data_IF_883568470627
#
_entry.id   IF_883568470627
#
_cell.length_a   1.000
_cell.length_b   1.000
_cell.length_c   1.000
_cell.angle_alpha   90.00
_cell.angle_beta   90.00
_cell.angle_gamma   90.00
#
_symmetry.space_group_name_H-M   'P 1'
#
loop_
_entity.id
_entity.type
_entity.pdbx_description
1 polymer ?
#
# COMPACT_ATOMS: atom_id res chain seq x y z
N UNK A 1 -2.54 3.63 -17.69
CA UNK A 1 -3.36 3.96 -16.70
C UNK A 1 -4.39 3.31 -15.86
N UNK A 2 -4.47 3.47 -14.46
CA UNK A 2 -4.99 2.75 -13.64
C UNK A 2 -6.30 2.84 -14.04
N UNK A 3 -6.92 1.54 -13.47
CA UNK A 3 -7.92 1.26 -14.21
C UNK A 3 -9.64 1.97 -12.79
N UNK A 4 -8.62 2.27 -11.48
CA UNK A 4 -9.48 2.86 -10.72
C UNK A 4 -10.05 4.50 -10.78
N UNK A 5 -10.89 4.71 -10.66
CA UNK A 5 -11.07 6.58 -10.45
C UNK A 5 -10.26 6.95 -9.69
N UNK A 6 -9.09 6.78 -9.33
CA UNK A 6 -8.38 7.77 -8.26
C UNK A 6 -8.40 9.10 -8.90
N UNK A 7 -8.16 9.73 -7.30
CA UNK A 7 -7.97 11.10 -8.30
C UNK A 7 -6.40 11.20 -8.45
N UNK A 8 -5.88 12.26 -9.48
CA UNK A 8 -4.36 12.79 -10.20
C UNK A 8 -3.71 12.62 -9.09
N UNK A 9 -2.66 12.52 -9.10
CA UNK A 9 -1.50 12.41 -8.16
C UNK A 9 -1.22 14.09 -7.32
N UNK A 10 -1.83 14.50 -8.50
CA UNK A 10 -1.57 16.48 -8.11
C UNK A 10 -2.66 16.90 -7.34
N UNK A 11 -3.52 16.29 -7.55
CA UNK A 11 -5.01 16.67 -6.43
C UNK A 11 -5.35 15.78 -5.09
N UNK A 12 -4.06 14.99 -5.07
CA UNK A 12 -4.06 14.04 -4.00
C UNK A 12 -2.66 13.49 -3.98
N UNK A 13 -1.78 14.41 -3.55
CA UNK A 13 -0.09 13.70 -3.58
C UNK A 13 0.24 12.80 -2.17
N UNK A 14 -0.97 13.03 -0.77
CA UNK A 14 -0.60 12.20 0.07
C UNK A 14 -1.79 11.86 0.37
N UNK A 15 -1.32 10.51 1.35
CA UNK A 15 -2.70 9.50 1.60
C UNK A 15 -2.70 9.06 3.08
N UNK A 16 -3.33 8.80 3.93
CA UNK A 16 -2.89 8.39 5.38
C UNK A 16 -4.05 6.73 5.33
N UNK A 17 -3.43 6.31 5.97
CA UNK A 17 -3.76 4.79 6.10
C UNK A 17 -4.21 4.63 7.49
N UNK A 18 -5.56 3.57 8.01
CA UNK A 18 -5.97 3.28 9.06
C UNK A 18 -5.84 1.48 8.77
N UNK A 19 -5.85 1.03 10.07
CA UNK A 19 -6.10 -0.21 9.32
C UNK A 19 -5.03 -0.64 8.52
N UNK A 20 -3.91 -0.26 8.55
CA UNK A 20 -2.72 -0.51 7.07
C UNK A 20 -2.14 -2.15 7.48
N UNK A 21 -1.75 -2.45 6.19
CA UNK A 21 -0.61 -3.94 6.41
C UNK A 21 -0.08 -3.58 5.00
N UNK A 22 1.14 -4.48 5.01
CA UNK A 22 2.43 -4.88 3.38
C UNK A 22 2.18 -5.76 2.91
N UNK A 23 1.87 -5.99 1.65
CA UNK A 23 1.99 -7.17 0.95
C UNK A 23 3.10 -7.12 0.17
N UNK A 24 3.40 -8.26 -0.04
CA UNK A 24 4.51 -8.57 -1.27
C UNK A 24 3.75 -9.71 -2.07
N UNK A 25 3.87 -9.22 -3.46
CA UNK A 25 3.10 -10.05 -4.68
C UNK A 25 4.64 -10.38 -5.59
N UNK A 26 3.75 -11.19 -6.07
CA UNK A 26 4.46 -12.51 -7.12
C UNK A 26 3.57 -12.18 -8.38
N UNK A 27 3.74 -12.55 -9.54
CA UNK A 27 5.33 -12.45 -10.21
C UNK A 27 5.69 -10.81 -10.15
N UNK A 28 4.65 -9.94 -9.90
CA UNK A 28 5.37 -8.60 -10.05
C UNK A 28 6.64 -8.18 -9.39
N UNK A 29 7.02 -9.16 -8.13
CA UNK A 29 7.82 -8.95 -6.94
C UNK A 29 8.40 -7.03 -6.51
N UNK A 30 6.45 -6.73 -6.20
CA UNK A 30 6.36 -5.73 -5.73
C UNK A 30 5.63 -5.39 -4.26
N UNK A 31 6.01 -4.32 -3.28
CA UNK A 31 5.11 -4.15 -1.93
C UNK A 31 4.26 -3.22 -2.31
N UNK A 32 3.08 -3.21 -1.42
CA UNK A 32 2.06 -2.79 -1.80
C UNK A 32 1.10 -1.91 -0.26
N UNK A 33 0.96 -0.95 0.12
CA UNK A 33 0.53 -0.80 1.23
C UNK A 33 -0.99 -1.28 1.03
N UNK A 34 -1.83 -1.47 1.92
CA UNK A 34 -2.98 -1.72 1.69
C UNK A 34 -3.95 -1.36 3.38
N UNK A 35 -4.98 -0.71 3.04
CA UNK A 35 -5.83 0.34 4.00
C UNK A 35 -7.03 1.10 4.42
N UNK A 36 -7.32 2.13 4.98
CA UNK A 36 -8.40 2.28 4.71
C UNK A 36 -7.98 3.94 4.67
N UNK A 37 -8.53 4.33 3.60
CA UNK A 37 -7.77 6.08 3.28
C UNK A 37 -8.89 6.50 4.50
N UNK A 38 -7.97 7.39 5.63
CA UNK A 38 -8.82 8.64 5.99
C UNK A 38 -9.68 9.53 5.59
N UNK A 39 -9.10 10.15 4.85
CA UNK A 39 -9.98 11.42 3.86
C UNK A 39 -10.87 10.40 3.49
N UNK A 40 -11.66 9.63 3.08
CA UNK A 40 -12.93 8.82 2.62
C UNK A 40 -13.73 7.41 3.36
N UNK A 41 -13.08 6.86 4.30
CA UNK A 41 -13.18 5.66 5.02
C UNK A 41 -13.12 4.57 3.99
N UNK A 42 -12.76 5.15 2.90
CA UNK A 42 -13.22 3.36 1.59
C UNK A 42 -11.44 3.07 1.90
N UNK A 43 -11.57 1.60 1.13
CA UNK A 43 -10.27 0.80 0.96
C UNK A 43 -9.44 1.09 0.06
N UNK A 44 -7.96 1.17 0.43
CA UNK A 44 -7.26 1.36 -0.81
C UNK A 44 -6.07 0.47 -1.02
N UNK A 45 -5.35 0.25 -2.42
CA UNK A 45 -4.05 -0.60 -2.19
C UNK A 45 -3.73 0.67 -2.82
N UNK A 46 -2.24 0.92 -2.66
CA UNK A 46 -0.72 1.28 -3.35
C UNK A 46 -0.47 0.70 -4.23
N UNK A 47 0.32 1.95 -4.85
CA UNK A 47 1.19 1.05 -6.13
C UNK A 47 2.31 0.47 -5.25
N UNK A 48 3.15 0.52 -6.61
CA UNK A 48 4.42 -0.38 -5.73
C UNK A 48 5.14 0.54 -4.90
N UNK A 49 5.66 0.21 -3.82
CA UNK A 49 6.10 1.33 -2.89
C UNK A 49 7.70 0.86 -3.30
N UNK A 50 8.04 2.38 -3.62
CA UNK A 50 9.97 2.15 -3.92
C UNK A 50 10.42 2.85 -3.11
N UNK A 51 9.86 3.70 -1.75
CA UNK A 51 10.60 3.96 -1.03
C UNK A 51 10.26 3.61 0.50
N UNK A 52 10.34 3.12 1.81
CA UNK A 52 9.61 3.46 2.84
C UNK A 52 10.63 4.14 3.96
N UNK A 53 10.42 4.77 5.06
CA UNK A 53 11.09 5.50 6.21
C UNK A 53 10.19 5.01 7.79
N UNK A 54 10.87 3.59 8.25
CA UNK A 54 10.53 3.19 9.43
C UNK A 54 9.71 3.95 10.29
N UNK A 55 10.54 5.23 10.37
CA UNK A 55 10.46 6.01 11.43
C UNK A 55 9.43 6.96 11.79
N UNK A 56 9.19 7.37 10.45
CA UNK A 56 7.65 8.26 10.29
C UNK A 56 6.85 7.60 9.44
N UNK A 57 7.12 6.28 9.86
CA UNK A 57 5.90 5.48 8.35
C UNK A 57 5.40 5.69 7.24
N UNK A 58 6.40 6.49 6.46
CA UNK A 58 5.81 7.38 4.82
C UNK A 58 6.57 6.47 4.16
N UNK A 59 5.90 5.94 3.08
CA UNK A 59 6.16 5.80 1.60
C UNK A 59 6.03 6.57 0.32
N UNK A 60 7.07 5.91 -0.54
CA UNK A 60 7.08 7.02 -1.88
C UNK A 60 6.58 5.73 -2.45
N UNK A 61 5.30 5.90 -3.33
CA UNK A 61 4.81 4.48 -4.83
C UNK A 61 5.80 5.26 -5.82
N UNK A 62 5.07 4.29 -7.05
CA UNK A 62 5.67 4.55 -8.03
C UNK A 62 4.78 5.74 -8.99
N UNK A 63 3.12 5.35 -8.25
CA UNK A 63 2.76 7.04 -9.03
C UNK A 63 3.68 7.98 -8.61
N UNK A 64 3.86 8.48 -7.31
CA UNK A 64 4.21 9.63 -6.72
C UNK A 64 3.72 10.12 -6.03
N UNK A 65 3.04 9.03 -4.96
CA UNK A 65 1.95 9.63 -3.60
C UNK A 65 2.69 9.00 -2.72
N UNK A 66 2.39 9.89 -1.51
CA UNK A 66 3.16 9.22 -0.34
C UNK A 66 2.45 8.95 0.49
N UNK A 67 2.14 7.60 1.07
CA UNK A 67 1.47 6.92 2.05
C UNK A 67 1.94 7.41 3.74
N UNK A 68 1.33 7.35 4.56
CA UNK A 68 1.72 8.16 5.61
C UNK A 68 0.94 6.74 6.51
N UNK A 69 1.72 5.39 7.42
CA UNK A 69 0.76 4.73 7.71
C UNK A 69 0.43 5.28 9.37
N UNK A 70 -1.34 5.22 9.84
CA UNK A 70 -1.45 5.92 10.84
C UNK A 70 -2.05 4.67 11.92
N UNK A 71 -1.75 4.78 13.46
CA UNK A 71 -1.95 3.99 14.13
C UNK A 71 -1.54 2.89 13.74
N UNK A 72 -2.00 1.34 14.91
CA UNK A 72 -1.45 0.22 14.53
C UNK A 72 -1.88 0.00 13.47
N UNK A 73 -1.00 -1.44 13.22
CA UNK A 73 -1.75 -2.24 11.94
C UNK A 73 -2.77 -2.61 12.34
N UNK A 74 -4.02 -3.35 11.21
CA UNK A 74 -4.58 -4.29 11.69
C UNK A 74 -5.30 -4.66 10.51
N UNK A 75 -6.73 -4.86 10.25
CA UNK A 75 -7.71 -5.64 9.31
C UNK A 75 -8.97 -4.93 9.02
N UNK A 76 -9.58 -4.49 7.82
CA UNK A 76 -10.99 -3.76 7.70
C UNK A 76 -11.56 -4.79 6.26
N UNK A 77 -12.71 -4.49 6.56
CA UNK A 77 -13.24 -5.86 5.31
C UNK A 77 -12.73 -4.81 4.56
N UNK A 78 -13.29 -3.50 4.20
CA UNK A 78 -13.22 -2.58 2.83
C UNK A 78 -11.99 -2.91 2.15
N UNK A 79 -11.04 -2.64 3.29
CA UNK A 79 -9.54 -3.00 2.77
C UNK A 79 -9.01 -4.67 1.91
N UNK A 80 -9.94 -5.16 2.57
CA UNK A 80 -9.63 -6.58 2.51
C UNK A 80 -9.96 -7.05 0.98
N UNK A 81 -11.14 -6.32 0.57
CA UNK A 81 -11.99 -6.61 -0.51
C UNK A 81 -11.48 -5.50 -1.21
N UNK A 82 -10.84 -5.01 -1.23
CA UNK A 82 -10.23 -3.61 -2.25
C UNK A 82 -9.31 -4.84 -2.94
N UNK A 83 -8.25 -5.23 -2.06
CA UNK A 83 -7.26 -6.05 -2.32
C UNK A 83 -7.57 -7.37 -2.69
N UNK A 84 -8.36 -7.71 -2.55
CA UNK A 84 -8.66 -9.37 -3.36
C UNK A 84 -8.89 -8.58 -5.05
N UNK A 85 -10.02 -7.83 -5.06
CA UNK A 85 -9.95 -7.30 -6.33
C UNK A 85 -8.50 -6.79 -7.12
N UNK A 86 -7.91 -5.57 -6.38
CA UNK A 86 -6.72 -5.70 -6.81
C UNK A 86 -5.50 -6.71 -7.52
N UNK A 87 -5.66 -8.06 -6.63
CA UNK A 87 -5.28 -8.49 -7.19
C UNK A 87 -5.17 -9.31 -8.11
N UNK A 88 -6.68 -9.73 -8.52
CA UNK A 88 -7.56 -10.51 -9.53
C UNK A 88 -7.26 -9.53 -10.86
N UNK A 89 -7.23 -8.62 -10.93
CA UNK A 89 -6.95 -7.34 -12.07
C UNK A 89 -5.53 -6.94 -12.34
N UNK A 90 -4.54 -7.39 -11.14
CA UNK A 90 -3.39 -7.15 -11.75
C UNK A 90 -2.77 -8.23 -11.79
N UNK A 91 -2.98 -9.89 -12.19
CA UNK A 91 -2.96 -10.74 -12.33
C UNK A 91 -1.81 -11.51 -11.28
N UNK A 92 -2.14 -11.13 -9.93
CA UNK A 92 -1.17 -11.77 -8.56
C UNK A 92 -1.24 -13.03 -8.33
N UNK A 93 -0.39 -13.41 -8.60
CA UNK A 93 -0.47 -15.39 -8.20
C UNK A 93 -0.23 -15.73 -7.08
N UNK A 94 0.83 -14.71 -6.24
CA UNK A 94 1.21 -15.17 -5.15
C UNK A 94 1.15 -13.79 -4.41
N UNK A 95 0.79 -13.78 -2.86
CA UNK A 95 0.79 -12.50 -2.11
C UNK A 95 1.11 -13.10 -0.61
N UNK A 96 1.65 -12.11 0.08
CA UNK A 96 2.35 -12.71 1.40
C UNK A 96 2.38 -11.50 2.17
N UNK A 97 2.06 -11.16 3.46
CA UNK A 97 2.05 -10.53 4.29
C UNK A 97 3.27 -10.18 4.73
N UNK A 98 3.59 -9.11 5.00
CA UNK A 98 5.03 -8.99 5.39
C UNK A 98 4.54 -7.64 6.25
N UNK A 99 3.70 -7.56 6.71
CA UNK A 99 3.48 -6.39 7.34
C UNK A 99 4.71 -6.50 8.86
N UNK A 100 4.80 -7.64 9.31
CA UNK A 100 5.85 -7.43 10.39
C UNK A 100 7.58 -7.27 10.17
N UNK A 101 7.57 -7.21 8.99
CA UNK A 101 8.84 -6.85 7.94
C UNK A 101 9.51 -5.53 8.18
N UNK A 102 8.20 -4.29 8.42
CA UNK A 102 7.81 -3.38 8.44
C UNK A 102 9.08 -2.49 8.56
N UNK A 103 9.36 -2.54 9.74
CA UNK A 103 10.49 -2.04 10.62
C UNK A 103 11.71 -2.38 10.18
N UNK A 104 12.14 -3.18 9.46
CA UNK A 104 13.24 -3.54 9.08
C UNK A 104 13.47 -3.69 7.24
N UNK A 105 12.76 -3.21 6.59
CA UNK A 105 12.34 -3.07 5.38
C UNK A 105 13.69 -2.16 4.97
N UNK A 106 13.42 -0.89 5.41
CA UNK A 106 14.01 0.08 4.74
C UNK A 106 15.53 -0.13 4.10
N UNK A 107 16.34 -0.62 4.39
CA UNK A 107 17.76 -1.11 3.62
C UNK A 107 18.30 -2.23 3.31
N UNK A 108 17.55 -3.43 4.05
CA UNK A 108 18.28 -4.63 3.46
C UNK A 108 17.21 -5.04 2.47
N UNK A 109 16.05 -4.56 2.18
CA UNK A 109 15.42 -5.12 1.04
C UNK A 109 15.79 -3.85 -0.31
N UNK A 110 16.54 -3.19 -0.32
CA UNK A 110 17.34 -1.81 -1.14
C UNK A 110 18.52 -2.73 -2.23
N UNK A 111 18.73 -3.87 -2.02
CA UNK A 111 19.90 -4.49 -2.76
C UNK A 111 19.52 -4.40 -4.04
#
# INVERSE_FOLDING_TARGET
MPTWSLPPVSSEPSIRLLEWRLFEVLPQDTRHFVGLDIGDGTGRVSSAVLEFDAETLRGVTRSGRVYTLVGPTGFADDAQYVWERWCRANGVQQSTDVTSRIDSWSEDDNR
#
